data_IF_878790385055
#
_entry.id   IF_878790385055
#
_cell.length_a   1.000
_cell.length_b   1.000
_cell.length_c   1.000
_cell.angle_alpha   90.00
_cell.angle_beta   90.00
_cell.angle_gamma   90.00
#
_symmetry.space_group_name_H-M   'P 1'
#
loop_
_entity.id
_entity.type
_entity.pdbx_description
1 polymer ?
#
# COMPACT_ATOMS: atom_id res chain seq x y z
N UNK A 1 40.19 -12.59 60.89
CA UNK A 1 38.87 -13.17 60.44
C UNK A 1 38.23 -12.18 59.50
N UNK A 2 37.86 -12.29 58.48
CA UNK A 2 38.03 -11.31 57.67
C UNK A 2 36.83 -11.72 56.95
N UNK A 3 35.58 -10.96 57.20
CA UNK A 3 34.13 -11.34 56.31
C UNK A 3 34.33 -10.77 55.09
N UNK A 4 34.16 -11.87 54.09
CA UNK A 4 33.73 -11.81 53.28
C UNK A 4 32.19 -10.97 52.63
N UNK A 5 32.36 -9.95 51.96
CA UNK A 5 31.00 -9.51 51.60
C UNK A 5 30.29 -10.41 50.56
N UNK A 6 29.55 -10.79 50.63
CA UNK A 6 28.60 -10.88 50.09
C UNK A 6 27.43 -10.31 48.85
N UNK A 7 28.66 -10.44 47.68
CA UNK A 7 27.78 -9.45 46.76
C UNK A 7 26.37 -9.80 45.89
N UNK A 8 25.54 -8.95 45.97
CA UNK A 8 24.05 -9.50 46.13
C UNK A 8 23.95 -8.67 44.24
N UNK A 9 24.14 -10.40 43.91
CA UNK A 9 23.88 -10.22 42.36
C UNK A 9 22.39 -10.36 41.94
N UNK A 10 21.80 -9.50 42.54
CA UNK A 10 20.37 -8.96 41.96
C UNK A 10 20.08 -9.39 40.49
N UNK A 11 19.68 -10.47 39.66
CA UNK A 11 19.52 -10.41 38.32
C UNK A 11 18.89 -9.50 37.73
N UNK A 12 19.25 -8.55 36.79
CA UNK A 12 18.86 -7.67 35.80
C UNK A 12 18.03 -8.43 34.78
N UNK A 13 16.44 -9.02 35.50
CA UNK A 13 15.69 -9.14 34.74
C UNK A 13 15.69 -8.84 33.09
N UNK A 14 15.47 -9.42 31.88
CA UNK A 14 15.70 -8.67 30.69
C UNK A 14 14.53 -8.07 30.23
N UNK A 15 14.66 -6.34 30.24
CA UNK A 15 14.02 -5.46 29.85
C UNK A 15 13.13 -6.18 28.75
N UNK A 16 11.60 -6.78 28.97
CA UNK A 16 10.96 -7.21 27.74
C UNK A 16 11.15 -5.78 26.76
N UNK A 17 11.32 -5.82 24.99
CA UNK A 17 11.98 -5.26 24.39
C UNK A 17 10.60 -4.61 24.32
N UNK A 18 10.28 -2.91 24.12
CA UNK A 18 8.98 -2.12 24.30
C UNK A 18 8.94 -2.64 22.77
N UNK A 19 7.71 -2.61 22.25
CA UNK A 19 7.50 -3.13 21.21
C UNK A 19 7.12 -1.79 20.38
N UNK A 20 7.42 -1.66 19.21
CA UNK A 20 7.74 -0.20 18.19
C UNK A 20 6.56 0.96 18.41
N UNK A 21 4.98 0.12 18.75
CA UNK A 21 3.85 0.67 18.41
C UNK A 21 3.46 0.86 20.13
N UNK A 22 3.58 0.30 20.84
CA UNK A 22 3.02 0.42 22.67
C UNK A 22 3.11 1.89 22.78
N UNK A 23 1.51 2.06 23.40
CA UNK A 23 1.04 2.92 23.83
C UNK A 23 0.54 4.13 22.73
N UNK A 24 0.67 3.60 21.47
CA UNK A 24 1.00 4.39 20.24
C UNK A 24 -0.78 4.01 19.26
N UNK A 25 -1.11 5.00 19.12
CA UNK A 25 -2.35 5.33 18.02
C UNK A 25 -2.08 5.09 16.49
N UNK A 26 -2.50 4.17 16.14
CA UNK A 26 -2.75 4.34 14.46
C UNK A 26 -3.94 4.66 13.90
N UNK A 27 -4.05 5.84 13.03
CA UNK A 27 -5.00 6.06 11.85
C UNK A 27 -4.57 5.49 10.52
N UNK A 28 -5.68 4.11 10.03
CA UNK A 28 -5.83 3.51 8.72
C UNK A 28 -7.00 4.63 8.31
N UNK A 29 -6.85 4.99 7.21
CA UNK A 29 -8.41 4.95 6.21
C UNK A 29 -8.40 4.18 5.01
N UNK A 30 -9.54 3.76 4.98
CA UNK A 30 -10.18 2.89 3.73
C UNK A 30 -9.17 1.36 4.74
N UNK A 31 -9.70 1.24 5.73
CA UNK A 31 -9.18 -0.07 6.56
C UNK A 31 -9.61 -1.35 6.16
N UNK A 32 -10.90 -1.18 5.85
CA UNK A 32 -11.44 -2.54 5.02
C UNK A 32 -11.16 -2.92 3.99
N UNK A 33 -10.46 -2.06 3.65
CA UNK A 33 -9.64 -2.09 1.69
C UNK A 33 -8.59 -2.96 1.79
N UNK A 34 -8.41 -3.71 0.45
CA UNK A 34 -7.48 -4.71 0.20
C UNK A 34 -6.04 -3.95 0.73
N UNK A 35 -5.52 -3.33 1.09
CA UNK A 35 -3.96 -2.64 1.83
C UNK A 35 -3.93 -2.51 3.35
N UNK A 36 -5.51 -1.75 3.65
CA UNK A 36 -5.51 -1.33 4.55
C UNK A 36 -6.03 -2.35 5.89
N UNK A 37 -6.29 -4.17 5.64
CA UNK A 37 -6.62 -4.96 6.09
C UNK A 37 -5.45 -5.73 6.61
N UNK A 38 -4.44 -5.44 5.46
CA UNK A 38 -2.89 -5.86 5.85
C UNK A 38 -1.74 -5.24 6.59
N UNK A 39 -2.10 -4.09 6.51
CA UNK A 39 -1.56 -2.88 7.22
C UNK A 39 -2.03 -2.70 8.95
N UNK A 40 -3.22 -3.29 9.03
CA UNK A 40 -3.69 -3.13 10.39
C UNK A 40 -3.37 -4.24 11.22
N UNK A 41 -3.07 -5.37 10.99
CA UNK A 41 -2.35 -6.93 10.85
C UNK A 41 -0.93 -6.59 11.25
N UNK A 42 -0.04 -5.72 10.74
CA UNK A 42 1.02 -5.16 10.83
C UNK A 42 1.31 -4.30 11.60
N UNK A 43 0.32 -3.67 11.99
CA UNK A 43 0.72 -2.12 12.61
C UNK A 43 0.22 -3.03 14.62
N UNK A 44 -1.11 -4.32 14.28
CA UNK A 44 -1.40 -4.06 15.56
C UNK A 44 0.09 -5.49 16.08
N UNK A 45 0.34 -6.27 15.13
CA UNK A 45 1.47 -7.10 15.88
C UNK A 45 2.41 -6.35 16.34
N UNK A 46 2.49 -5.03 15.68
CA UNK A 46 3.93 -3.97 16.06
C UNK A 46 3.70 -3.58 17.54
N UNK A 47 2.36 -3.56 17.68
CA UNK A 47 1.75 -3.14 19.20
C UNK A 47 1.23 -1.62 19.56
N UNK A 48 0.88 -1.34 18.17
CA UNK A 48 -0.43 -0.11 17.94
C UNK A 48 -1.72 -0.64 18.19
N UNK A 49 -2.40 0.62 18.48
CA UNK A 49 -3.87 0.19 19.40
C UNK A 49 -4.24 1.52 17.54
N UNK A 50 -4.48 0.09 16.43
CA UNK A 50 -5.32 0.60 15.08
C UNK A 50 -6.73 1.23 15.60
N UNK A 51 -6.73 2.35 14.68
CA UNK A 51 -8.10 3.04 14.44
C UNK A 51 -8.19 3.10 12.89
N UNK A 52 -10.03 3.20 12.58
CA UNK A 52 -9.48 3.09 10.94
C UNK A 52 -11.09 3.33 10.58
N UNK A 53 -11.03 4.39 9.29
CA UNK A 53 -11.98 4.60 8.70
C UNK A 53 -12.48 4.13 7.80
N UNK A 54 -13.90 3.95 7.99
CA UNK A 54 -14.69 3.14 6.37
C UNK A 54 -15.53 3.78 5.64
N UNK A 55 -16.45 3.36 4.73
CA UNK A 55 -17.33 4.07 4.11
C UNK A 55 -19.13 4.28 5.07
N UNK A 56 -19.62 5.77 4.75
CA UNK A 56 -20.52 5.61 5.57
C UNK A 56 -22.15 4.77 5.23
N UNK A 57 -22.43 3.51 6.51
CA UNK A 57 -22.95 2.32 6.01
C UNK A 57 -22.62 1.35 5.75
N UNK A 58 -21.33 0.89 5.86
CA UNK A 58 -20.50 0.01 6.50
C UNK A 58 -20.29 -0.15 7.63
N UNK A 59 -20.66 -1.96 8.09
CA UNK A 59 -20.09 -2.72 9.03
C UNK A 59 -19.69 -2.06 10.30
N UNK A 60 -19.64 -1.12 11.53
CA UNK A 60 -18.60 -0.47 12.31
C UNK A 60 -18.31 -1.63 13.51
N UNK A 61 -17.46 -1.16 14.17
CA UNK A 61 -17.04 -1.75 15.93
C UNK A 61 -16.33 -0.96 16.25
N UNK A 62 -15.76 -1.19 17.58
CA UNK A 62 -14.63 -0.41 18.31
C UNK A 62 -13.23 0.39 17.64
N UNK A 63 -13.26 1.27 17.55
CA UNK A 63 -11.99 1.97 16.96
C UNK A 63 -12.62 2.23 15.09
N UNK A 64 -13.62 1.90 14.93
CA UNK A 64 -13.72 1.82 13.35
C UNK A 64 -14.83 3.63 13.00
N UNK A 65 -14.55 4.62 12.16
CA UNK A 65 -15.54 5.63 12.17
C UNK A 65 -15.74 5.28 10.65
N UNK A 66 -17.25 5.15 10.22
CA UNK A 66 -18.09 5.46 8.95
C UNK A 66 -17.80 7.00 8.88
N UNK A 67 -16.41 7.19 8.31
CA UNK A 67 -16.82 8.43 7.30
C UNK A 67 -16.55 8.91 5.97
N UNK A 68 -17.27 9.67 5.55
CA UNK A 68 -16.44 9.87 3.90
C UNK A 68 -15.55 11.04 4.06
N UNK A 69 -14.49 10.94 3.63
CA UNK A 69 -12.71 11.79 3.87
C UNK A 69 -13.20 12.97 3.20
N UNK A 70 -14.49 13.18 2.28
CA UNK A 70 -15.50 14.63 1.27
C UNK A 70 -16.18 15.25 2.25
N UNK A 71 -16.27 14.85 3.38
CA UNK A 71 -17.11 15.56 4.70
C UNK A 71 -15.90 16.04 5.31
N UNK A 72 -15.85 17.56 5.08
CA UNK A 72 -14.64 17.77 6.12
C UNK A 72 -15.04 18.32 7.51
N UNK A 73 -16.17 18.34 8.27
CA UNK A 73 -16.60 18.44 9.36
C UNK A 73 -16.81 17.28 10.28
N UNK A 74 -17.28 15.87 9.46
CA UNK A 74 -16.66 14.46 10.29
C UNK A 74 -15.61 13.89 9.70
N UNK A 75 -14.84 14.78 9.10
CA UNK A 75 -13.47 14.22 8.91
C UNK A 75 -12.60 14.93 10.18
N UNK A 76 -13.21 15.75 10.55
CA UNK A 76 -12.21 17.06 11.72
C UNK A 76 -12.94 16.17 13.04
N UNK A 77 -14.25 15.79 13.25
CA UNK A 77 -14.27 15.09 14.28
C UNK A 77 -13.59 13.99 14.43
N UNK A 78 -13.49 13.03 13.09
CA UNK A 78 -12.90 11.77 13.75
C UNK A 78 -11.64 11.96 14.11
N UNK A 79 -10.93 12.81 13.15
CA UNK A 79 -9.29 12.98 14.05
C UNK A 79 -9.47 13.34 15.09
N UNK A 80 -9.81 14.46 15.99
CA UNK A 80 -10.07 14.78 16.79
C UNK A 80 -10.31 13.62 18.19
N UNK A 81 -11.45 12.84 17.37
CA UNK A 81 -11.69 11.40 18.60
C UNK A 81 -10.50 10.37 18.54
N UNK A 82 -9.85 10.23 17.16
CA UNK A 82 -9.01 9.04 17.13
C UNK A 82 -7.97 9.51 17.85
N UNK A 83 -7.06 10.74 17.23
CA UNK A 83 -6.21 11.89 18.21
C UNK A 83 -4.63 10.71 17.70
N UNK A 84 -4.46 10.29 16.94
CA UNK A 84 -3.48 9.23 15.79
C UNK A 84 -1.87 9.99 15.54
N UNK A 85 -1.00 8.72 16.23
CA UNK A 85 0.07 9.32 16.87
C UNK A 85 0.81 8.96 15.30
N UNK A 86 0.45 8.00 14.34
CA UNK A 86 0.31 7.75 12.90
C UNK A 86 -0.70 7.63 12.37
N UNK A 87 -0.40 8.01 11.26
CA UNK A 87 -1.68 7.77 9.98
C UNK A 87 -1.15 7.04 8.98
N UNK A 88 -2.02 6.46 8.51
CA UNK A 88 -1.63 5.61 7.51
C UNK A 88 -3.17 6.15 6.23
N UNK A 89 -2.94 7.16 4.75
CA UNK A 89 -4.23 7.41 4.35
C UNK A 89 -4.08 6.66 2.95
N UNK A 90 -4.58 5.34 3.04
CA UNK A 90 -4.79 3.88 2.42
C UNK A 90 -6.28 4.33 1.36
N UNK A 91 -7.12 5.15 1.63
CA UNK A 91 -8.39 5.59 1.37
C UNK A 91 -8.70 6.63 -0.26
N UNK A 92 -8.93 5.74 -1.08
CA UNK A 92 -8.99 6.34 -2.14
C UNK A 92 -9.37 5.46 -3.51
N UNK A 93 -9.60 5.70 -4.62
CA UNK A 93 -10.74 4.99 -5.73
C UNK A 93 -8.93 4.60 -6.57
N UNK A 94 -8.91 3.61 -6.15
CA UNK A 94 -7.72 2.78 -6.94
C UNK A 94 -7.73 2.36 -8.67
N UNK A 95 -8.82 1.57 -8.78
CA UNK A 95 -9.33 1.06 -9.97
C UNK A 95 -9.08 1.99 -11.16
N UNK A 96 -8.36 1.97 -12.15
CA UNK A 96 -8.06 2.70 -13.33
C UNK A 96 -9.34 2.73 -14.45
N UNK A 97 -10.23 1.83 -14.53
CA UNK A 97 -11.63 1.82 -15.13
C UNK A 97 -12.34 2.13 -14.88
N UNK A 98 -12.29 3.14 -13.30
CA UNK A 98 -13.33 3.63 -12.80
C UNK A 98 -14.14 4.91 -13.65
N UNK A 99 -15.38 4.05 -13.77
CA UNK A 99 -16.31 5.17 -14.88
C UNK A 99 -16.52 6.93 -14.24
N UNK A 100 -16.55 7.01 -13.30
CA UNK A 100 -16.58 8.27 -12.60
C UNK A 100 -15.51 8.85 -11.98
N UNK A 101 -15.31 9.67 -13.03
CA UNK A 101 -13.92 10.77 -13.05
C UNK A 101 -14.16 11.40 -12.08
N UNK A 102 -15.34 12.21 -11.71
CA UNK A 102 -15.54 13.47 -10.72
C UNK A 102 -15.13 12.71 -9.46
N UNK A 103 -15.04 11.59 -9.22
CA UNK A 103 -15.64 10.88 -7.70
C UNK A 103 -13.63 10.34 -7.52
N UNK A 104 -12.53 9.99 -8.65
CA UNK A 104 -12.05 9.78 -8.52
C UNK A 104 -10.79 11.37 -8.15
N UNK A 105 -10.67 12.02 -8.37
CA UNK A 105 -10.44 13.43 -8.11
C UNK A 105 -10.96 13.88 -6.62
N UNK A 106 -12.47 13.82 -6.73
CA UNK A 106 -13.08 13.98 -5.29
C UNK A 106 -12.38 13.48 -4.22
N UNK A 107 -12.57 12.24 -4.39
CA UNK A 107 -11.67 11.33 -3.21
C UNK A 107 -10.55 11.20 -2.95
N UNK A 108 -9.70 11.53 -4.13
CA UNK A 108 -8.08 11.26 -3.85
C UNK A 108 -7.46 12.53 -3.39
N UNK A 109 -8.07 13.22 -4.25
CA UNK A 109 -7.19 14.80 -3.83
C UNK A 109 -8.26 15.68 -2.77
N UNK A 110 -9.35 15.99 -3.31
CA UNK A 110 -10.47 16.80 -1.67
C UNK A 110 -10.45 15.68 -0.26
N UNK A 111 -10.52 14.98 -0.13
CA UNK A 111 -10.89 13.97 0.42
C UNK A 111 -9.23 13.65 1.44
N UNK A 112 -8.30 13.89 0.79
CA UNK A 112 -6.77 13.74 1.01
C UNK A 112 -6.33 15.00 2.26
N UNK A 113 -6.92 16.64 1.28
CA UNK A 113 -6.76 17.32 1.68
C UNK A 113 -7.65 17.83 2.78
N UNK A 114 -8.80 17.32 3.28
CA UNK A 114 -9.64 17.31 4.28
C UNK A 114 -9.36 16.77 5.90
N UNK A 115 -8.46 15.70 5.27
CA UNK A 115 -7.85 14.61 6.30
C UNK A 115 -6.29 15.53 6.68
N UNK A 116 -5.72 16.17 6.14
CA UNK A 116 -4.22 16.84 6.43
C UNK A 116 -4.67 17.58 6.64
N UNK A 117 -5.73 18.91 6.40
CA UNK A 117 -6.65 19.82 6.91
C UNK A 117 -6.78 19.86 8.69
N UNK A 118 -7.65 18.92 9.22
CA UNK A 118 -7.74 18.18 10.39
C UNK A 118 -6.69 17.61 11.20
N UNK A 119 -5.77 16.93 10.40
CA UNK A 119 -4.70 16.57 11.37
C UNK A 119 -3.88 18.15 11.60
N UNK A 120 -3.63 18.46 10.82
CA UNK A 120 -2.68 20.08 10.97
C UNK A 120 -3.46 20.70 12.05
N UNK A 121 -4.65 21.09 12.24
CA UNK A 121 -5.16 21.87 12.75
C UNK A 121 -5.94 21.36 14.24
N UNK A 122 -5.84 19.89 14.23
CA UNK A 122 -5.56 19.40 16.00
C UNK A 122 -4.84 19.43 16.56
N UNK A 123 -5.01 19.41 17.77
CA UNK A 123 -4.11 20.09 19.09
C UNK A 123 -3.31 19.09 19.23
N UNK A 124 -3.68 17.24 19.06
CA UNK A 124 -2.54 16.14 18.52
C UNK A 124 -2.39 16.34 17.40
N UNK A 125 -1.02 15.97 17.57
CA UNK A 125 -0.01 16.14 15.65
C UNK A 125 0.19 14.49 15.88
N UNK A 126 0.69 14.41 14.51
CA UNK A 126 0.67 12.57 14.23
C UNK A 126 2.47 13.12 14.12
N UNK A 127 3.07 12.11 14.52
CA UNK A 127 4.50 12.29 14.36
C UNK A 127 4.74 11.07 12.84
N UNK A 128 4.19 10.86 12.34
CA UNK A 128 4.43 10.39 10.83
C UNK A 128 3.11 10.31 10.06
N UNK A 129 2.97 10.80 8.88
CA UNK A 129 1.44 10.73 8.02
C UNK A 129 2.29 10.51 7.00
N UNK A 130 1.55 8.81 6.42
CA UNK A 130 1.71 8.17 5.17
C UNK A 130 0.93 8.29 4.17
N UNK A 131 1.26 8.96 3.14
CA UNK A 131 0.17 8.84 2.02
C UNK A 131 0.24 8.03 0.64
N UNK A 132 -0.39 7.54 0.34
CA UNK A 132 -0.24 5.92 -0.56
C UNK A 132 -0.73 6.80 -1.71
N UNK A 133 0.42 7.21 -2.62
CA UNK A 133 0.07 7.47 -4.07
C UNK A 133 0.04 6.22 -4.98
N UNK A 134 1.16 6.37 -6.11
CA UNK A 134 1.07 5.07 -7.01
C UNK A 134 2.13 5.28 -7.53
N UNK A 135 2.97 4.30 -8.62
CA UNK A 135 3.87 4.42 -9.37
C UNK A 135 3.25 4.56 -11.19
N UNK A 136 1.47 4.66 -11.03
CA UNK A 136 1.07 5.14 -11.80
C UNK A 136 1.12 6.47 -12.50
N UNK A 137 1.63 6.92 -11.45
CA UNK A 137 2.37 8.72 -11.75
C UNK A 137 3.06 8.97 -12.97
N UNK A 138 4.39 7.30 -13.01
CA UNK A 138 5.36 7.79 -14.42
C UNK A 138 4.82 7.55 -15.51
N UNK A 139 3.53 6.64 -15.46
CA UNK A 139 2.93 6.72 -16.77
C UNK A 139 3.83 5.50 -17.69
N UNK A 140 4.13 6.09 -18.92
CA UNK A 140 4.96 5.43 -20.13
C UNK A 140 6.63 5.93 -19.90
N UNK A 141 7.28 5.29 -18.78
CA UNK A 141 8.63 6.44 -18.91
C UNK A 141 9.30 4.93 -19.61
N UNK A 142 10.31 6.21 -20.46
CA UNK A 142 10.93 5.14 -21.32
C UNK A 142 12.46 4.75 -20.27
N UNK A 143 12.16 4.05 -19.33
CA UNK A 143 13.33 3.93 -18.76
C UNK A 143 13.68 2.51 -18.57
N UNK A 144 14.45 1.77 -18.24
CA UNK A 144 14.52 0.48 -17.79
C UNK A 144 13.89 0.20 -16.36
N UNK A 145 14.71 0.97 -15.41
CA UNK A 145 14.55 0.94 -14.19
C UNK A 145 13.89 2.15 -13.47
N UNK A 146 12.80 2.68 -12.82
CA UNK A 146 12.10 3.75 -12.49
C UNK A 146 12.52 3.63 -10.60
N UNK A 147 13.53 4.91 -10.79
CA UNK A 147 12.99 5.40 -9.29
C UNK A 147 12.79 7.03 -9.37
N UNK A 148 12.81 7.11 -8.13
CA UNK A 148 11.86 8.14 -7.67
C UNK A 148 12.57 9.61 -8.15
N UNK A 149 13.13 9.88 -8.76
CA UNK A 149 13.74 10.93 -9.66
C UNK A 149 13.43 11.10 -11.12
N UNK A 150 12.65 10.49 -11.66
CA UNK A 150 12.38 9.44 -12.87
C UNK A 150 11.25 10.92 -13.01
N UNK A 151 10.89 11.63 -13.49
CA UNK A 151 9.92 12.57 -14.32
C UNK A 151 8.67 11.97 -14.05
N UNK A 152 7.16 12.61 -13.27
CA UNK A 152 5.77 11.63 -13.70
C UNK A 152 5.35 12.82 -14.97
N UNK A 153 4.78 11.52 -15.67
CA UNK A 153 4.12 11.32 -16.86
C UNK A 153 2.46 10.33 -16.91
N UNK A 154 1.90 11.16 -16.30
CA UNK A 154 0.69 10.46 -15.75
C UNK A 154 -0.23 10.05 -17.16
N UNK A 155 -0.59 8.63 -17.26
CA UNK A 155 -1.08 8.47 -18.56
C UNK A 155 -2.83 8.30 -18.12
N UNK A 156 -3.45 8.41 -17.06
CA UNK A 156 -4.99 8.50 -17.14
C UNK A 156 -5.10 9.39 -15.38
N UNK A 157 -6.82 9.43 -15.46
CA UNK A 157 -7.34 10.50 -14.62
C UNK A 157 -6.45 9.51 -13.06
N UNK A 158 -6.68 8.85 -12.67
CA UNK A 158 -6.21 7.81 -11.68
C UNK A 158 -4.61 8.65 -11.49
N UNK A 159 -3.90 8.28 -12.30
CA UNK A 159 -2.35 8.22 -12.43
C UNK A 159 -2.32 10.18 -11.99
N UNK A 160 -3.32 10.89 -13.01
CA UNK A 160 -3.39 12.26 -12.30
C UNK A 160 -3.76 12.80 -11.12
N UNK A 161 -4.55 12.28 -10.95
CA UNK A 161 -5.78 12.26 -9.30
C UNK A 161 -4.18 12.14 -8.72
N UNK A 162 -3.64 11.26 -8.26
CA UNK A 162 -2.68 10.44 -7.26
C UNK A 162 -1.70 11.70 -7.61
N UNK A 163 -0.81 12.25 -8.71
CA UNK A 163 0.03 13.55 -8.74
C UNK A 163 -0.07 14.73 -8.03
N UNK A 164 -1.81 14.92 -8.21
CA UNK A 164 -2.59 15.83 -8.08
C UNK A 164 -2.26 16.05 -6.45
N UNK A 165 -2.59 14.55 -5.77
CA UNK A 165 -2.71 14.58 -4.18
C UNK A 165 -0.77 14.82 -3.56
N UNK A 166 0.00 14.31 -4.42
CA UNK A 166 1.26 14.57 -4.28
C UNK A 166 1.66 15.66 -4.39
N UNK A 167 1.27 16.71 -5.44
CA UNK A 167 1.13 18.37 -5.32
C UNK A 167 1.13 19.16 -4.43
N UNK A 168 -0.36 19.04 -3.59
CA UNK A 168 -1.73 19.33 -2.78
C UNK A 168 -1.06 18.68 -1.58
N UNK A 169 -0.28 17.73 -1.33
CA UNK A 169 0.41 17.79 -0.09
C UNK A 169 1.77 18.03 0.08
N UNK A 170 2.33 18.44 -0.10
CA UNK A 170 3.55 19.40 0.02
C UNK A 170 3.09 20.66 0.21
N UNK A 171 2.02 21.48 0.22
CA UNK A 171 1.54 22.60 0.71
C UNK A 171 1.34 22.12 2.11
N UNK A 172 1.22 21.06 2.50
CA UNK A 172 1.21 20.93 4.21
C UNK A 172 2.87 20.06 5.01
N UNK A 173 3.63 19.86 4.31
CA UNK A 173 4.74 19.32 4.66
C UNK A 173 5.62 20.44 5.32
N UNK A 174 5.66 21.14 5.78
CA UNK A 174 5.52 21.90 6.61
C UNK A 174 5.04 22.21 7.79
N UNK A 175 4.14 21.84 8.23
CA UNK A 175 3.02 21.49 9.21
C UNK A 175 3.29 19.94 9.59
N UNK A 176 3.70 19.41 8.79
CA UNK A 176 2.87 17.77 9.11
C UNK A 176 4.03 16.79 8.64
N UNK A 177 4.49 15.56 9.29
CA UNK A 177 5.79 15.02 8.97
C UNK A 177 5.28 13.86 7.83
N UNK A 178 5.05 14.39 6.06
CA UNK A 178 4.38 13.58 5.03
C UNK A 178 5.80 12.81 4.62
N UNK A 179 5.61 11.57 4.30
CA UNK A 179 5.74 10.74 3.51
C UNK A 179 4.96 10.07 2.57
N UNK A 180 5.46 10.48 1.13
CA UNK A 180 4.81 9.74 0.08
C UNK A 180 5.61 8.02 -0.71
N UNK A 181 4.58 7.09 -0.49
CA UNK A 181 4.67 6.17 -1.09
C UNK A 181 4.00 5.84 -2.23
N UNK A 182 4.77 5.27 -3.09
CA UNK A 182 4.43 4.74 -4.71
C UNK A 182 4.62 3.67 -4.63
N UNK A 183 3.16 2.47 -4.43
CA UNK A 183 3.47 1.34 -4.34
C UNK A 183 3.47 1.07 -6.10
N UNK A 184 4.36 -0.02 -6.72
CA UNK A 184 4.12 -0.24 -8.32
C UNK A 184 2.82 -1.55 -7.99
N UNK A 185 2.64 -2.82 -9.10
CA UNK A 185 1.49 -3.29 -8.53
C UNK A 185 1.76 -4.16 -7.18
N UNK A 186 0.86 -4.82 -7.09
CA UNK A 186 0.71 -5.83 -6.39
C UNK A 186 -0.45 -6.37 -5.66
N UNK A 187 -0.39 -7.76 -5.04
CA UNK A 187 -1.51 -8.50 -5.07
C UNK A 187 -1.17 -9.70 -3.67
N UNK A 188 -2.53 -10.19 -3.55
CA UNK A 188 -2.71 -11.40 -2.38
C UNK A 188 -3.95 -11.77 -2.31
N UNK A 189 -4.13 -12.63 -1.36
CA UNK A 189 -5.37 -12.80 -0.78
C UNK A 189 -6.76 -11.56 -0.28
N UNK A 190 -7.85 -11.74 -1.22
CA UNK A 190 -9.10 -10.49 -0.84
C UNK A 190 -8.39 -9.44 -1.53
N UNK A 191 -7.84 -9.64 -2.73
CA UNK A 191 -8.02 -8.58 -4.14
C UNK A 191 -8.77 -8.74 -4.74
N UNK A 192 -9.66 -8.03 -5.38
CA UNK A 192 -10.96 -7.69 -6.36
C UNK A 192 -10.51 -8.46 -7.51
N UNK A 193 -11.24 -9.60 -7.92
CA UNK A 193 -10.97 -10.12 -9.18
C UNK A 193 -10.75 -8.99 -10.55
N UNK A 194 -11.45 -7.80 -10.72
CA UNK A 194 -11.20 -6.59 -11.65
C UNK A 194 -9.59 -6.54 -12.00
N UNK A 195 -8.95 -6.92 -10.91
CA UNK A 195 -7.21 -6.41 -11.08
C UNK A 195 -7.23 -7.96 -11.61
N UNK A 196 -5.37 -7.96 -12.78
CA UNK A 196 -4.88 -8.62 -13.39
C UNK A 196 -4.46 -10.05 -12.88
N UNK A 197 -3.44 -10.01 -11.77
CA UNK A 197 -3.31 -11.29 -10.75
C UNK A 197 -4.75 -12.00 -10.13
N UNK A 198 -5.52 -11.65 -9.59
CA UNK A 198 -6.58 -12.29 -9.35
C UNK A 198 -8.10 -12.72 -10.13
N UNK A 199 -7.83 -12.21 -11.70
CA UNK A 199 -8.37 -12.78 -12.48
C UNK A 199 -7.92 -13.46 -12.93
N UNK A 200 -6.49 -14.06 -13.40
CA UNK A 200 -5.55 -15.09 -13.83
C UNK A 200 -5.99 -16.02 -12.34
N UNK A 201 -5.47 -16.19 -11.52
CA UNK A 201 -5.73 -16.98 -10.30
C UNK A 201 -6.76 -17.72 -10.16
N UNK A 202 -8.03 -17.28 -10.21
CA UNK A 202 -9.29 -17.36 -10.33
C UNK A 202 -9.91 -17.88 -10.97
N UNK A 203 -9.21 -18.07 -12.61
CA UNK A 203 -9.53 -18.84 -13.59
C UNK A 203 -9.21 -20.10 -13.46
N UNK A 204 -7.79 -20.17 -12.60
CA UNK A 204 -6.96 -21.59 -12.79
C UNK A 204 -8.02 -22.27 -11.45
N UNK A 205 -8.41 -21.51 -10.23
CA UNK A 205 -9.08 -21.78 -9.41
C UNK A 205 -10.29 -22.57 -10.00
N UNK A 206 -11.22 -21.99 -10.52
CA UNK A 206 -12.61 -22.30 -11.32
C UNK A 206 -11.90 -23.82 -12.68
N UNK A 207 -11.22 -24.19 -12.92
CA UNK A 207 -10.33 -25.14 -13.17
C UNK A 207 -11.02 -24.74 -15.18
N UNK A 208 -10.85 -23.40 -15.71
CA UNK A 208 -11.80 -23.03 -16.48
C UNK A 208 -10.42 -22.90 -17.62
N UNK A 209 -10.73 -23.72 -18.77
CA UNK A 209 -9.61 -23.95 -19.90
C UNK A 209 -9.74 -22.84 -20.51
N UNK A 210 -9.57 -21.42 -20.49
CA UNK A 210 -9.74 -20.03 -21.36
C UNK A 210 -9.56 -19.13 -20.87
N UNK A 211 -8.70 -18.55 -21.09
CA UNK A 211 -8.83 -16.73 -20.23
C UNK A 211 -8.51 -15.76 -21.26
N UNK A 212 -9.29 -14.55 -21.37
CA UNK A 212 -8.89 -13.67 -22.23
C UNK A 212 -8.22 -12.61 -21.51
N UNK A 213 -6.89 -12.31 -21.90
CA UNK A 213 -5.86 -11.18 -21.83
C UNK A 213 -5.32 -9.98 -22.93
N UNK A 214 -4.49 -9.31 -22.24
CA UNK A 214 -3.91 -8.47 -23.22
C UNK A 214 -2.69 -8.52 -23.24
N UNK A 215 -2.05 -7.66 -23.99
CA UNK A 215 -0.59 -8.27 -24.38
C UNK A 215 0.27 -9.15 -23.37
N UNK A 216 0.57 -10.14 -23.37
CA UNK A 216 1.59 -11.02 -22.95
C UNK A 216 2.92 -10.93 -22.82
N UNK A 217 3.65 -10.54 -23.80
CA UNK A 217 4.95 -9.29 -23.45
C UNK A 217 5.13 -8.40 -22.78
N UNK A 218 4.06 -8.26 -21.66
CA UNK A 218 4.43 -6.98 -21.31
C UNK A 218 4.86 -7.51 -19.21
N UNK A 219 5.72 -6.96 -19.32
CA UNK A 219 6.36 -7.15 -18.16
C UNK A 219 6.16 -6.00 -16.83
N UNK A 220 5.87 -6.62 -15.71
CA UNK A 220 5.34 -5.69 -14.36
C UNK A 220 5.73 -6.32 -13.14
N UNK A 221 5.99 -5.10 -12.31
CA UNK A 221 7.13 -5.58 -10.99
C UNK A 221 6.07 -5.93 -10.19
N UNK A 222 5.41 -7.04 -9.86
CA UNK A 222 4.41 -7.61 -8.88
C UNK A 222 5.43 -7.77 -7.78
N UNK A 223 4.26 -6.89 -6.27
CA UNK A 223 5.18 -7.86 -4.92
C UNK A 223 3.85 -8.07 -4.28
N UNK A 224 4.14 -9.06 -3.26
CA UNK A 224 3.44 -9.05 -2.30
C UNK A 224 2.62 -7.87 -1.07
N UNK A 225 1.45 -8.15 -1.53
CA UNK A 225 0.29 -6.78 -0.27
C UNK A 225 1.14 -7.39 1.44
N UNK A 226 1.54 -8.07 1.61
CA UNK A 226 2.48 -8.24 2.81
C UNK A 226 3.75 -7.39 2.85
N UNK A 227 4.25 -7.51 2.52
CA UNK A 227 5.63 -6.76 1.84
C UNK A 227 5.44 -5.52 1.32
N UNK A 228 4.26 -4.93 1.40
CA UNK A 228 3.93 -3.57 1.19
C UNK A 228 3.54 -3.25 2.26
N UNK A 229 2.31 -3.97 3.00
CA UNK A 229 1.92 -3.71 4.42
C UNK A 229 3.35 -3.79 5.51
N UNK A 230 4.58 -4.40 4.98
CA UNK A 230 5.19 -4.45 6.12
C UNK A 230 6.37 -3.01 5.83
N UNK A 231 6.29 -2.44 4.05
CA UNK A 231 7.46 -1.41 4.30
C UNK A 231 6.26 0.14 4.70
N UNK A 232 5.46 -0.12 4.66
CA UNK A 232 4.22 1.05 5.13
C UNK A 232 4.48 1.12 6.93
N UNK A 233 4.85 0.14 7.49
CA UNK A 233 4.68 -0.03 8.58
C UNK A 233 5.94 0.62 8.79
N UNK A 234 7.03 0.35 8.57
CA UNK A 234 8.70 0.78 8.06
C UNK A 234 8.52 2.27 8.24
N UNK A 235 8.06 2.47 7.53
CA UNK A 235 7.84 4.09 6.87
C UNK A 235 7.49 4.98 8.10
N UNK A 236 6.01 4.19 8.63
CA UNK A 236 5.79 4.80 9.43
C UNK A 236 6.52 5.06 10.85
N UNK A 237 7.04 4.14 11.09
CA UNK A 237 7.93 4.19 12.16
C UNK A 237 9.17 5.06 11.83
N UNK A 238 9.61 5.20 10.57
CA UNK A 238 11.20 6.18 10.29
C UNK A 238 10.92 7.28 9.90
N UNK A 239 9.56 7.54 9.99
CA UNK A 239 9.19 9.02 9.48
C UNK A 239 9.65 8.85 8.61
N UNK A 240 10.11 9.44 7.56
CA UNK A 240 11.18 10.08 6.42
C UNK A 240 10.33 11.21 5.92
N UNK A 241 10.11 12.13 6.89
CA UNK A 241 9.25 13.43 6.18
C UNK A 241 9.75 14.15 4.73
N UNK A 242 8.85 14.86 3.88
CA UNK A 242 9.27 15.48 2.99
C UNK A 242 9.75 14.46 1.75
N UNK A 243 9.80 13.21 1.93
CA UNK A 243 10.40 12.12 0.70
C UNK A 243 9.48 11.83 0.24
N UNK A 244 9.51 10.77 -1.07
CA UNK A 244 8.57 9.71 -1.74
C UNK A 244 9.16 8.20 -2.17
N UNK A 245 8.83 7.57 -1.80
CA UNK A 245 9.35 6.15 -2.08
C UNK A 245 8.73 5.42 -2.88
N UNK A 246 9.24 4.66 -3.84
CA UNK A 246 8.94 3.72 -4.84
C UNK A 246 8.59 2.28 -4.06
N UNK A 247 7.67 1.53 -3.85
CA UNK A 247 7.57 0.55 -3.18
C UNK A 247 7.02 -0.75 -4.06
N UNK A 248 8.11 -1.61 -4.07
CA UNK A 248 7.95 -2.55 -5.64
C UNK A 248 8.78 -3.76 -4.99
N UNK A 249 8.88 -4.95 -6.02
CA UNK A 249 9.97 -6.11 -5.71
C UNK A 249 11.09 -5.78 -6.32
N UNK A 250 11.47 -5.00 -7.20
CA UNK A 250 12.34 -4.69 -8.16
C UNK A 250 12.78 -5.83 -9.05
N UNK A 251 11.66 -6.89 -9.77
CA UNK A 251 11.63 -7.70 -10.16
C UNK A 251 10.50 -8.22 -10.74
N UNK A 252 10.64 -7.57 -12.53
CA UNK A 252 9.66 -8.00 -13.54
C UNK A 252 9.50 -9.20 -13.55
N UNK A 253 8.22 -9.50 -13.69
CA UNK A 253 7.22 -10.80 -14.03
C UNK A 253 6.61 -10.56 -15.78
N UNK A 254 6.73 -10.95 -16.53
CA UNK A 254 6.06 -11.35 -18.02
C UNK A 254 4.95 -11.97 -17.58
N UNK A 255 3.58 -11.43 -17.96
CA UNK A 255 2.45 -12.17 -18.13
C UNK A 255 2.24 -13.53 -18.24
N UNK A 256 3.15 -13.99 -19.42
CA UNK A 256 3.28 -15.49 -19.70
C UNK A 256 3.83 -16.30 -18.57
N UNK A 257 5.01 -16.00 -17.96
CA UNK A 257 5.45 -16.49 -16.83
C UNK A 257 4.95 -16.22 -15.75
N UNK A 258 3.92 -15.30 -15.70
CA UNK A 258 2.80 -15.60 -14.26
C UNK A 258 1.76 -16.88 -15.08
N UNK A 259 1.44 -16.96 -16.14
CA UNK A 259 0.18 -17.94 -16.40
C UNK A 259 1.32 -19.48 -16.58
N UNK A 260 2.63 -19.36 -16.87
CA UNK A 260 3.31 -20.45 -16.44
C UNK A 260 3.66 -21.17 -15.39
N UNK A 261 3.50 -20.21 -14.65
CA UNK A 261 3.56 -20.00 -12.92
C UNK A 261 2.43 -20.93 -12.55
N UNK A 262 1.00 -20.27 -13.17
CA UNK A 262 0.44 -20.72 -12.36
C UNK A 262 0.03 -22.23 -12.66
N UNK A 263 -0.02 -22.31 -13.92
CA UNK A 263 -0.20 -23.49 -14.85
C UNK A 263 0.99 -25.20 -14.10
N UNK A 264 2.21 -24.98 -13.42
CA UNK A 264 2.45 -25.52 -12.68
C UNK A 264 1.86 -25.60 -11.41
N UNK A 265 1.31 -24.85 -10.70
CA UNK A 265 0.30 -24.46 -9.27
C UNK A 265 -0.88 -25.12 -9.51
N UNK A 266 -1.17 -25.21 -10.60
CA UNK A 266 -2.73 -25.76 -10.92
C UNK A 266 -2.51 -27.04 -11.23
N UNK A 267 -1.57 -27.14 -11.70
CA UNK A 267 -1.12 -28.67 -12.59
C UNK A 267 -1.66 -29.12 -13.94
N UNK A 268 -2.11 -27.77 -14.73
CA UNK A 268 -2.81 -27.91 -15.98
C UNK A 268 -2.53 -26.30 -16.99
N UNK A 269 -2.93 -26.44 -18.03
CA UNK A 269 -2.35 -25.18 -18.90
C UNK A 269 -3.98 -24.78 -19.30
N UNK A 270 -3.98 -23.42 -19.32
CA UNK A 270 -4.77 -22.78 -19.61
C UNK A 270 -4.55 -21.88 -21.33
N UNK A 271 -5.70 -22.34 -21.92
CA UNK A 271 -5.56 -21.20 -23.50
C UNK A 271 -5.73 -20.06 -23.32
N UNK A 272 -5.13 -19.28 -23.67
CA UNK A 272 -4.67 -17.62 -23.57
C UNK A 272 -5.34 -17.40 -25.19
N UNK A 273 -6.35 -16.40 -24.75
CA UNK A 273 -6.68 -15.88 -25.80
C UNK A 273 -6.23 -14.20 -25.57
N UNK A 274 -5.63 -14.07 -26.93
CA UNK A 274 -5.54 -12.08 -26.91
C UNK A 274 -6.51 -11.69 -27.52
N UNK A 275 -7.44 -11.04 -26.68
CA UNK A 275 -8.37 -9.94 -26.73
C UNK A 275 -7.76 -8.35 -27.05
N UNK A 276 -8.03 -8.02 -28.13
CA UNK A 276 -7.49 -6.37 -28.65
C UNK A 276 -8.20 -5.03 -28.07
N UNK A 277 -9.28 -5.23 -27.58
CA UNK A 277 -10.22 -4.97 -26.83
C UNK A 277 -9.50 -4.66 -25.33
N UNK A 278 -8.56 -5.32 -25.24
CA UNK A 278 -7.52 -5.28 -23.62
C UNK A 278 -6.05 -4.65 -23.82
N UNK A 279 -5.89 -4.64 -25.08
CA UNK A 279 -4.67 -4.16 -25.47
C UNK A 279 -4.54 -2.78 -25.58
N UNK A 280 -3.66 -2.38 -25.14
CA UNK A 280 -3.34 -0.84 -24.72
C UNK A 280 -2.57 -0.11 -25.83
N UNK A 281 -2.93 0.96 -26.61
CA UNK A 281 -2.42 1.43 -28.15
C UNK A 281 -0.53 1.79 -27.90
N UNK A 282 -0.69 2.02 -26.35
CA UNK A 282 1.11 2.76 -25.87
C UNK A 282 1.11 1.71 -24.72
N UNK A 283 1.49 0.61 -24.68
CA UNK A 283 1.65 -0.54 -23.37
C UNK A 283 3.08 -0.51 -23.23
N UNK A 284 3.58 -0.01 -22.44
CA UNK A 284 5.16 -0.25 -21.51
C UNK A 284 5.06 -1.72 -21.76
N UNK A 285 6.35 -2.30 -22.53
CA UNK A 285 6.51 -3.00 -22.61
C UNK A 285 7.49 -3.70 -21.02
N UNK A 286 7.67 -2.97 -20.65
CA UNK A 286 8.33 -3.27 -19.40
C UNK A 286 7.81 -2.31 -17.59
N UNK A 287 8.02 -2.41 -17.00
CA UNK A 287 7.76 -1.35 -15.57
C UNK A 287 7.95 -2.34 -14.47
N UNK A 288 9.50 -1.61 -14.56
CA UNK A 288 10.45 -2.07 -12.79
C UNK A 288 10.53 -1.08 -12.24
N UNK A 289 10.24 -0.97 -10.92
CA UNK A 289 10.89 0.03 -9.83
C UNK A 289 12.38 -0.27 -8.90
N UNK A 290 12.80 0.76 -8.72
CA UNK A 290 13.88 0.69 -8.02
C UNK A 290 13.71 0.36 -6.38
N UNK A 291 13.97 -0.18 -5.67
CA UNK A 291 13.63 -0.23 -3.98
C UNK A 291 14.56 0.40 -3.68
N UNK A 292 15.76 1.15 -3.96
CA UNK A 292 17.21 1.19 -3.23
C UNK A 292 16.86 1.97 -2.24
N UNK A 293 15.85 3.58 -3.07
CA UNK A 293 15.61 4.44 -1.84
C UNK A 293 15.20 4.01 -0.34
N UNK A 294 14.26 2.94 -0.23
CA UNK A 294 13.01 2.18 0.47
C UNK A 294 14.16 1.47 1.50
N UNK A 295 14.99 1.05 0.57
CA UNK A 295 15.62 -0.56 1.58
C UNK A 295 16.75 0.54 2.25
N UNK A 296 17.54 1.94 1.90
CA UNK A 296 17.94 2.45 2.69
C UNK A 296 17.73 3.34 4.02
N UNK A 297 16.30 3.28 3.82
CA UNK A 297 15.51 4.75 4.55
C UNK A 297 14.88 3.57 5.81
N UNK A 298 14.25 2.57 5.60
CA UNK A 298 13.52 1.43 6.27
C UNK A 298 14.53 -0.02 6.53
N UNK A 299 15.58 -0.31 6.18
CA UNK A 299 16.04 -1.70 5.63
C UNK A 299 16.23 -2.49 4.52
N UNK A 300 16.46 -3.53 4.65
CA UNK A 300 16.23 -4.46 3.51
C UNK A 300 14.97 -5.17 3.99
N UNK A 301 13.95 -5.36 2.85
CA UNK A 301 13.01 -6.37 3.35
C UNK A 301 13.12 -7.59 2.07
N UNK A 302 13.20 -8.58 2.64
CA UNK A 302 12.98 -9.78 2.27
C UNK A 302 12.07 -9.97 0.77
N UNK A 303 12.36 -10.25 -0.34
CA UNK A 303 11.25 -9.92 -1.32
C UNK A 303 10.56 -11.71 -1.14
N UNK A 304 9.41 -11.15 -1.26
CA UNK A 304 8.39 -12.16 -1.33
C UNK A 304 8.31 -13.37 -2.91
N UNK A 305 8.76 -14.13 -3.30
CA UNK A 305 9.13 -14.87 -4.72
C UNK A 305 7.54 -14.74 -5.35
N UNK A 306 7.39 -14.02 -6.01
CA UNK A 306 5.72 -14.22 -7.21
C UNK A 306 5.43 -15.50 -7.23
N UNK A 307 5.76 -17.19 -6.98
CA UNK A 307 5.20 -17.78 -7.12
C UNK A 307 5.09 -18.45 -5.86
N UNK A 308 5.33 -17.91 -4.62
CA UNK A 308 4.78 -18.05 -3.42
C UNK A 308 3.39 -17.15 -3.16
N UNK A 309 3.41 -16.05 -3.67
CA UNK A 309 2.07 -15.34 -3.76
C UNK A 309 0.81 -16.01 -4.54
N UNK A 310 1.62 -16.27 -5.65
CA UNK A 310 0.82 -16.93 -6.55
C UNK A 310 -0.13 -18.73 -5.47
N UNK A 311 0.89 -18.75 -5.75
CA UNK A 311 1.02 -20.20 -4.69
C UNK A 311 -0.62 -20.04 -3.31
N UNK A 312 -0.34 -19.32 -2.53
CA UNK A 312 -1.17 -18.62 -1.65
C UNK A 312 -2.40 -18.39 -1.95
N UNK A 313 -2.83 -17.58 -2.96
CA UNK A 313 -3.61 -16.77 -3.39
C UNK A 313 -4.53 -18.37 -4.09
N UNK A 314 -3.87 -19.41 -5.31
CA UNK A 314 -4.67 -20.15 -5.36
C UNK A 314 -5.20 -21.25 -4.11
N UNK A 315 -4.39 -21.54 -2.95
CA UNK A 315 -4.90 -21.79 -2.01
C UNK A 315 -5.70 -21.48 -1.08
N UNK A 316 -6.15 -20.27 -1.14
CA UNK A 316 -6.84 -19.64 -0.11
C UNK A 316 -8.23 -19.91 -0.72
#
# INVERSE_FOLDING_TARGET
MTRLATDDVSALAPRATQREGEGRRALITGLRGFTGHYLAQELTAAGYRVFGTVMPGAETGPDIFPVDLCDRDAVAAMVAEARPDVVAHLAGIAFVGHANVEAIYRVNVVGTRNLLEALSAGQHRPTSVLLASSANIYGNANVPVIDESVPPAPANDYAVSKLAMEYMARLWMDKLPITIARPFNYTGVGQAENFLLPKIVNHFRRNEQRIELGNLAIARDFSDVRMVARSYRRLLAAAPAGEAFNVCSGTPHSLSSVIETMGEIAGYRIDVQVNPAFVRANDVLQLTGSNQKLAAAIGELAPTPLHETLDWMYRA
#
